data_IF_332132779068
#
_entry.id   IF_332132779068
#
_cell.length_a   1.000
_cell.length_b   1.000
_cell.length_c   1.000
_cell.angle_alpha   90.00
_cell.angle_beta   90.00
_cell.angle_gamma   90.00
#
_symmetry.space_group_name_H-M   'P 1'
#
loop_
_entity.id
_entity.type
_entity.pdbx_description
1 polymer ?
#
# COMPACT_ATOMS: atom_id res chain seq x y z
N UNK A 1 -50.17 5.31 2.35
CA UNK A 1 -50.16 6.10 1.35
C UNK A 1 -48.85 6.22 0.94
N UNK A 2 -47.68 5.38 1.27
CA UNK A 2 -46.58 5.30 0.99
C UNK A 2 -45.81 4.55 0.44
N UNK A 3 -46.44 3.76 -0.45
CA UNK A 3 -45.75 2.93 -1.47
C UNK A 3 -45.73 3.32 -3.12
N UNK A 4 -46.44 4.17 -3.17
CA UNK A 4 -46.68 5.18 -4.73
C UNK A 4 -45.82 5.87 -5.17
N UNK A 5 -44.95 6.38 -4.35
CA UNK A 5 -43.52 7.46 -4.20
C UNK A 5 -42.52 6.90 -4.84
N UNK A 6 -42.25 5.91 -4.58
CA UNK A 6 -40.97 5.14 -4.55
C UNK A 6 -40.49 4.49 -5.95
N UNK A 7 -42.13 4.19 -6.54
CA UNK A 7 -41.98 3.79 -8.08
C UNK A 7 -41.94 4.83 -9.16
N UNK A 8 -42.46 6.16 -9.24
CA UNK A 8 -41.94 6.84 -9.65
C UNK A 8 -40.73 7.63 -9.89
N UNK A 9 -39.71 7.28 -8.84
CA UNK A 9 -38.73 8.07 -8.68
C UNK A 9 -37.58 6.92 -9.71
N UNK A 10 -38.06 5.82 -9.64
CA UNK A 10 -37.72 5.13 -10.43
C UNK A 10 -37.22 4.69 -11.97
N UNK A 11 -38.69 5.18 -12.00
CA UNK A 11 -38.54 5.66 -13.61
C UNK A 11 -38.35 6.34 -14.41
N UNK A 12 -37.40 7.86 -13.45
CA UNK A 12 -37.10 8.72 -13.96
C UNK A 12 -35.52 8.43 -14.27
N UNK A 13 -35.01 7.25 -13.76
CA UNK A 13 -33.29 7.26 -14.30
C UNK A 13 -33.42 6.80 -15.03
N UNK A 14 -33.93 5.64 -15.38
CA UNK A 14 -33.63 4.72 -16.66
C UNK A 14 -33.95 5.66 -18.18
N UNK A 15 -34.53 6.65 -18.00
CA UNK A 15 -34.79 7.49 -19.29
C UNK A 15 -33.54 8.40 -19.39
N UNK A 16 -33.32 8.96 -18.77
CA UNK A 16 -31.68 9.80 -18.76
C UNK A 16 -30.37 9.01 -19.29
N UNK A 17 -30.25 7.68 -19.42
CA UNK A 17 -28.92 7.16 -19.76
C UNK A 17 -28.10 6.83 -21.45
N UNK A 18 -29.47 7.84 -22.48
CA UNK A 18 -29.17 7.69 -23.57
C UNK A 18 -28.72 8.52 -24.74
N UNK A 19 -28.70 9.46 -23.68
CA UNK A 19 -28.34 10.74 -24.56
C UNK A 19 -26.91 11.46 -24.45
N UNK A 20 -26.32 10.73 -23.76
CA UNK A 20 -24.60 11.83 -23.72
C UNK A 20 -23.61 10.86 -24.35
N UNK A 21 -23.66 9.86 -25.33
CA UNK A 21 -22.77 9.53 -26.35
C UNK A 21 -22.88 10.19 -27.34
N UNK A 22 -23.03 11.63 -27.70
CA UNK A 22 -21.95 12.57 -28.72
C UNK A 22 -21.44 13.69 -28.15
N UNK A 23 -20.39 13.62 -27.23
CA UNK A 23 -19.06 14.80 -27.14
C UNK A 23 -18.08 14.66 -27.72
N UNK A 24 -17.56 15.21 -28.86
CA UNK A 24 -17.19 14.96 -30.03
C UNK A 24 -15.40 15.55 -29.30
N UNK A 25 -14.76 14.62 -29.44
CA UNK A 25 -13.68 14.09 -29.27
C UNK A 25 -12.45 15.46 -29.06
N UNK A 26 -12.54 16.76 -30.01
CA UNK A 26 -11.90 17.85 -29.95
C UNK A 26 -12.67 19.04 -28.80
N UNK A 27 -13.68 18.67 -28.50
CA UNK A 27 -14.25 19.33 -27.14
C UNK A 27 -13.88 18.86 -26.64
N UNK A 28 -13.43 17.91 -25.83
CA UNK A 28 -13.01 17.22 -24.87
C UNK A 28 -11.56 17.73 -24.32
N UNK A 29 -10.31 17.96 -25.93
CA UNK A 29 -9.59 18.00 -26.13
C UNK A 29 -9.63 19.65 -25.13
N UNK A 30 -10.51 20.62 -25.74
CA UNK A 30 -10.37 22.09 -25.48
C UNK A 30 -10.54 21.97 -24.08
N UNK A 31 -11.35 21.40 -23.34
CA UNK A 31 -11.53 21.39 -21.93
C UNK A 31 -10.63 20.95 -20.99
N UNK A 32 -9.75 20.08 -21.64
CA UNK A 32 -8.88 19.73 -20.61
C UNK A 32 -7.42 20.59 -20.77
N UNK A 33 -7.30 21.40 -22.64
CA UNK A 33 -5.85 22.48 -22.63
C UNK A 33 -6.39 24.13 -21.81
N UNK A 34 -8.32 23.99 -21.47
CA UNK A 34 -8.30 25.29 -20.64
C UNK A 34 -8.01 24.86 -19.02
N UNK A 35 -8.66 23.99 -19.00
CA UNK A 35 -7.90 23.22 -17.70
C UNK A 35 -6.58 23.39 -17.04
N UNK A 36 -5.61 22.44 -18.08
CA UNK A 36 -4.17 22.60 -18.08
C UNK A 36 -3.63 24.09 -17.69
N UNK A 37 -4.14 25.13 -18.51
CA UNK A 37 -3.85 27.08 -18.57
C UNK A 37 -3.98 27.35 -17.33
N UNK A 38 -5.18 27.16 -17.09
CA UNK A 38 -5.63 27.36 -15.52
C UNK A 38 -4.63 26.91 -14.11
N UNK A 39 -4.63 25.96 -14.68
CA UNK A 39 -3.05 25.39 -13.39
C UNK A 39 -1.99 25.82 -13.48
N UNK A 40 -1.49 26.02 -14.28
CA UNK A 40 -0.14 26.33 -15.19
C UNK A 40 -0.24 27.94 -14.57
N UNK A 41 -1.52 28.86 -14.81
CA UNK A 41 -1.65 30.54 -13.81
C UNK A 41 -1.59 30.13 -12.87
N UNK A 42 -2.23 29.35 -12.19
CA UNK A 42 -2.19 29.03 -10.20
C UNK A 42 -0.82 28.59 -9.64
N UNK A 43 -0.10 27.78 -10.80
CA UNK A 43 0.78 27.27 -10.35
C UNK A 43 1.90 28.70 -10.20
N UNK A 44 1.87 29.69 -11.28
CA UNK A 44 2.99 30.33 -11.41
C UNK A 44 2.54 31.18 -10.50
N UNK A 45 1.39 32.06 -10.22
CA UNK A 45 1.42 32.51 -8.87
C UNK A 45 1.59 31.99 -7.84
N UNK A 46 1.37 30.81 -7.13
CA UNK A 46 2.08 30.28 -6.03
C UNK A 46 3.85 30.67 -5.92
N UNK A 47 4.40 30.04 -6.95
CA UNK A 47 5.98 30.21 -7.14
C UNK A 47 6.82 31.97 -6.93
N UNK A 48 5.60 32.65 -7.04
CA UNK A 48 5.79 34.37 -7.14
C UNK A 48 5.67 34.88 -5.54
N UNK A 49 4.72 34.43 -4.98
CA UNK A 49 4.13 34.47 -3.56
C UNK A 49 4.99 33.46 -2.42
N UNK A 50 5.57 32.89 -2.94
CA UNK A 50 6.49 32.05 -1.67
C UNK A 50 8.24 32.55 -1.29
N UNK A 51 8.67 34.18 -1.88
CA UNK A 51 9.84 34.78 -1.30
C UNK A 51 9.41 35.70 -0.44
N UNK A 52 8.42 35.76 -0.05
CA UNK A 52 7.72 37.39 0.64
C UNK A 52 7.26 36.83 2.31
N UNK A 53 7.48 35.99 2.76
CA UNK A 53 7.54 35.52 4.44
C UNK A 53 8.22 34.92 4.88
N UNK A 54 9.13 35.11 5.35
CA UNK A 54 10.43 34.72 6.25
C UNK A 54 10.34 35.83 7.40
N UNK A 55 9.31 35.75 8.25
CA UNK A 55 9.98 36.30 9.97
C UNK A 55 9.00 35.72 10.76
N UNK A 56 9.84 35.27 12.03
CA UNK A 56 9.33 35.61 13.31
C UNK A 56 8.07 34.50 13.61
N UNK A 57 8.23 33.65 14.28
CA UNK A 57 7.62 33.21 15.93
C UNK A 57 7.83 31.78 16.43
N UNK A 58 8.94 32.07 17.25
CA UNK A 58 9.69 30.76 18.13
C UNK A 58 8.48 30.57 19.07
N UNK A 59 7.91 29.13 19.13
CA UNK A 59 7.31 28.69 20.81
C UNK A 59 7.88 27.33 20.34
N UNK A 60 8.77 27.14 21.74
CA UNK A 60 9.29 26.13 22.20
C UNK A 60 7.85 25.18 22.45
N UNK A 61 8.43 23.61 22.20
CA UNK A 61 7.07 23.02 22.65
C UNK A 61 7.64 21.49 22.46
N UNK A 62 8.90 20.88 24.21
CA UNK A 62 8.87 19.62 24.19
C UNK A 62 9.31 18.39 22.74
N UNK A 63 10.25 17.77 22.71
CA UNK A 63 10.15 16.45 22.10
C UNK A 63 10.15 14.99 23.57
N UNK A 64 9.28 14.51 22.64
CA UNK A 64 9.95 13.40 23.73
C UNK A 64 10.48 12.63 22.54
N UNK A 65 11.68 11.58 23.27
CA UNK A 65 12.83 11.18 22.57
C UNK A 65 12.29 9.61 22.03
N UNK A 66 11.92 9.19 20.44
CA UNK A 66 12.54 7.96 19.81
C UNK A 66 13.47 7.50 19.21
N UNK A 67 14.21 6.83 19.55
CA UNK A 67 15.35 6.13 18.98
C UNK A 67 15.14 5.63 17.73
N UNK A 68 15.53 6.87 16.96
CA UNK A 68 15.89 6.05 15.80
C UNK A 68 17.03 6.23 14.64
N UNK A 69 18.44 6.71 15.33
CA UNK A 69 19.57 7.03 15.07
C UNK A 69 20.20 5.42 14.39
N UNK A 70 20.14 5.24 13.20
CA UNK A 70 21.23 3.79 12.75
C UNK A 70 21.34 3.99 11.43
N UNK A 71 21.36 4.46 10.27
CA UNK A 71 21.70 4.08 8.72
C UNK A 71 22.54 5.34 8.53
N UNK A 72 23.39 5.36 8.83
CA UNK A 72 24.88 6.28 8.15
C UNK A 72 25.55 5.38 7.06
N UNK A 73 25.36 5.67 5.58
CA UNK A 73 25.60 5.09 4.73
C UNK A 73 27.20 4.90 4.67
N UNK A 74 27.56 5.01 5.13
CA UNK A 74 29.28 4.54 5.72
C UNK A 74 30.30 3.31 5.58
N UNK A 75 29.22 2.03 6.03
CA UNK A 75 29.80 0.81 6.07
C UNK A 75 29.78 0.27 5.04
N UNK A 76 30.38 0.27 3.63
CA UNK A 76 31.01 -0.62 2.87
C UNK A 76 32.22 -0.39 2.70
N UNK A 77 32.88 -0.78 3.60
CA UNK A 77 34.46 -1.35 2.94
C UNK A 77 35.35 -2.81 3.84
N UNK A 78 35.61 -3.39 3.14
CA UNK A 78 36.41 -4.40 3.60
C UNK A 78 35.71 -5.71 4.27
N UNK A 79 35.02 -6.77 3.99
CA UNK A 79 35.74 -7.98 4.22
C UNK A 79 36.33 -8.96 2.91
N UNK A 80 37.30 -9.68 3.01
CA UNK A 80 37.89 -10.48 2.62
C UNK A 80 37.73 -11.07 0.80
N UNK A 81 38.95 -10.88 0.32
CA UNK A 81 38.57 -11.71 -0.94
C UNK A 81 39.44 -13.11 -0.46
N UNK A 82 39.02 -14.11 -1.39
CA UNK A 82 40.07 -15.37 -1.24
C UNK A 82 40.52 -15.14 -2.55
N UNK A 83 41.72 -14.64 -2.70
CA UNK A 83 42.67 -15.13 -3.88
C UNK A 83 42.54 -16.81 -3.73
N UNK A 84 42.21 -17.52 -5.26
CA UNK A 84 42.09 -18.50 -6.12
C UNK A 84 42.02 -18.63 -7.29
N UNK A 85 43.07 -19.10 -8.24
CA UNK A 85 43.02 -18.88 -9.12
C UNK A 85 42.06 -19.39 -10.05
N UNK A 86 41.27 -19.23 -11.25
CA UNK A 86 41.35 -20.24 -12.50
C UNK A 86 40.61 -18.87 -13.85
N UNK A 87 41.37 -18.55 -14.25
CA UNK A 87 40.94 -17.77 -15.61
C UNK A 87 40.07 -18.84 -16.59
N UNK A 88 38.96 -19.06 -16.50
CA UNK A 88 37.88 -19.88 -17.33
C UNK A 88 37.43 -18.49 -18.77
N UNK A 89 38.46 -19.08 -19.63
CA UNK A 89 38.06 -18.06 -20.84
C UNK A 89 36.40 -18.49 -21.29
N UNK A 90 35.40 -17.45 -20.93
CA UNK A 90 34.51 -17.40 -20.98
C UNK A 90 34.47 -16.94 -22.62
N UNK A 91 33.82 -17.65 -23.00
CA UNK A 91 33.41 -18.13 -25.05
C UNK A 91 32.20 -16.76 -24.22
N UNK A 92 32.63 -15.74 -25.09
CA UNK A 92 31.51 -14.51 -25.29
C UNK A 92 31.02 -14.81 -26.96
N UNK A 93 29.99 -16.15 -26.50
CA UNK A 93 28.86 -16.29 -27.69
C UNK A 93 28.24 -14.53 -27.88
N UNK A 94 28.26 -14.27 -28.93
CA UNK A 94 27.54 -13.51 -29.42
C UNK A 94 26.23 -13.10 -29.35
N UNK A 95 25.24 -13.32 -28.57
CA UNK A 95 24.28 -12.86 -28.35
C UNK A 95 23.95 -11.94 -29.94
N UNK A 96 22.77 -12.67 -31.24
CA UNK A 96 22.92 -12.01 -32.19
C UNK A 96 22.05 -10.55 -32.14
N UNK A 97 22.54 -9.53 -32.86
CA UNK A 97 22.02 -8.50 -32.23
C UNK A 97 20.57 -8.24 -31.67
N UNK A 98 19.62 -9.13 -32.31
CA UNK A 98 18.16 -9.02 -32.00
C UNK A 98 18.06 -9.59 -30.82
N UNK A 99 18.60 -10.72 -29.92
CA UNK A 99 18.65 -11.13 -28.81
C UNK A 99 18.94 -10.42 -27.80
N UNK A 100 20.09 -9.40 -28.11
CA UNK A 100 20.64 -8.23 -27.22
C UNK A 100 19.45 -6.77 -26.90
N UNK A 101 18.30 -6.73 -28.36
CA UNK A 101 18.01 -5.75 -28.72
C UNK A 101 16.41 -6.08 -27.61
N UNK A 102 16.12 -7.11 -27.79
CA UNK A 102 15.00 -7.72 -27.07
C UNK A 102 14.77 -8.03 -25.52
N UNK A 103 16.45 -8.04 -24.72
CA UNK A 103 16.59 -7.77 -23.28
C UNK A 103 16.88 -6.24 -23.29
N UNK A 104 17.13 -5.74 -24.06
CA UNK A 104 16.80 -4.12 -23.62
C UNK A 104 15.37 -3.85 -23.49
N UNK A 105 14.56 -4.21 -24.28
CA UNK A 105 13.43 -3.80 -24.34
C UNK A 105 12.38 -4.15 -23.10
N UNK A 106 12.73 -5.42 -22.89
CA UNK A 106 12.08 -6.09 -21.78
C UNK A 106 12.59 -5.11 -20.59
N UNK A 107 13.48 -4.69 -20.47
CA UNK A 107 14.25 -3.49 -19.21
C UNK A 107 13.73 -2.07 -19.47
N UNK A 108 13.30 -1.76 -20.48
CA UNK A 108 12.81 -0.54 -20.73
C UNK A 108 11.39 -0.65 -20.68
N UNK A 109 10.63 -2.05 -21.10
CA UNK A 109 9.40 -1.47 -20.62
C UNK A 109 8.88 -1.97 -18.97
N UNK A 110 9.45 -3.01 -18.50
CA UNK A 110 9.70 -2.92 -17.04
C UNK A 110 9.75 -1.55 -16.05
N UNK A 111 10.77 -0.21 -16.37
CA UNK A 111 11.00 0.33 -16.10
C UNK A 111 9.83 1.81 -16.27
N UNK A 112 9.64 1.62 -17.39
CA UNK A 112 8.26 2.24 -18.05
C UNK A 112 6.91 1.84 -17.08
N UNK A 113 7.00 0.60 -16.90
CA UNK A 113 5.37 -0.06 -16.11
C UNK A 113 6.23 0.20 -14.31
N UNK A 114 7.27 0.89 -14.15
CA UNK A 114 7.55 0.59 -12.95
C UNK A 114 7.71 2.58 -12.53
N UNK A 115 7.47 3.21 -13.36
CA UNK A 115 7.43 4.42 -13.31
C UNK A 115 5.59 5.16 -13.37
N UNK A 116 4.98 4.56 -14.29
CA UNK A 116 3.51 3.98 -14.21
C UNK A 116 2.40 3.78 -13.11
N UNK A 117 3.50 2.71 -12.47
CA UNK A 117 3.17 2.36 -10.90
C UNK A 117 3.82 3.28 -10.20
N UNK A 118 4.33 3.90 -10.22
CA UNK A 118 4.50 5.25 -8.99
C UNK A 118 4.20 6.37 -9.25
N UNK A 119 3.81 6.78 -10.71
CA UNK A 119 2.53 8.10 -11.24
C UNK A 119 1.26 7.87 -10.17
N UNK A 120 0.92 6.43 -10.90
CA UNK A 120 -0.77 5.94 -10.25
C UNK A 120 -0.65 5.84 -8.85
N UNK A 121 0.69 5.36 -7.99
CA UNK A 121 0.81 5.52 -6.97
C UNK A 121 0.76 6.92 -5.92
N UNK A 122 1.54 8.05 -6.56
CA UNK A 122 1.39 9.53 -6.13
C UNK A 122 -0.02 10.11 -6.19
N UNK A 123 -0.22 9.97 -7.41
CA UNK A 123 -1.66 10.08 -7.89
C UNK A 123 -3.24 9.89 -6.72
N UNK A 124 -2.81 8.58 -6.48
CA UNK A 124 -3.83 7.69 -5.30
C UNK A 124 -3.68 8.53 -4.01
N UNK A 125 -1.80 8.96 -3.48
CA UNK A 125 -1.59 9.19 -2.35
C UNK A 125 -2.13 10.42 -2.36
N UNK A 126 -2.17 12.07 -3.50
CA UNK A 126 -2.38 12.74 -3.73
C UNK A 126 -3.99 13.07 -3.40
N UNK A 127 -4.95 11.96 -4.24
CA UNK A 127 -6.06 12.07 -4.12
C UNK A 127 -6.70 11.57 -2.54
N UNK A 128 -5.67 10.74 -1.92
CA UNK A 128 -5.90 10.45 -0.84
C UNK A 128 -6.00 11.41 0.34
N UNK A 129 -4.76 12.07 0.15
CA UNK A 129 -4.59 13.50 1.40
C UNK A 129 -5.61 14.48 0.86
N UNK A 130 -6.11 14.86 -0.62
CA UNK A 130 -7.33 16.03 -0.42
C UNK A 130 -8.30 15.13 -0.09
N UNK A 131 -8.74 14.48 0.24
CA UNK A 131 -10.16 13.76 1.05
C UNK A 131 -10.06 13.81 2.39
N UNK A 132 -8.69 13.69 2.96
CA UNK A 132 -8.40 13.67 4.28
C UNK A 132 -8.56 15.21 4.78
N UNK A 133 -7.82 15.81 3.85
CA UNK A 133 -8.00 17.59 4.05
C UNK A 133 -9.17 18.29 4.26
N UNK A 134 -10.56 17.79 2.66
CA UNK A 134 -11.90 17.87 3.05
C UNK A 134 -12.64 17.95 3.94
N UNK A 135 -12.43 16.44 4.62
CA UNK A 135 -12.85 16.20 5.73
C UNK A 135 -12.72 16.69 7.03
N UNK A 136 -11.15 17.12 6.77
CA UNK A 136 -10.71 18.16 8.07
C UNK A 136 -10.95 19.19 7.91
N UNK A 137 -11.29 20.30 6.97
CA UNK A 137 -12.11 21.21 6.70
C UNK A 137 -13.67 21.00 7.34
N UNK A 138 -14.47 20.21 6.53
CA UNK A 138 -15.89 20.37 7.17
C UNK A 138 -15.94 20.14 8.74
N UNK A 139 -15.31 19.08 8.93
CA UNK A 139 -14.74 19.20 11.03
C UNK A 139 -15.00 20.62 11.47
N UNK A 140 -13.53 21.03 10.59
CA UNK A 140 -13.31 22.92 11.27
C UNK A 140 -14.63 23.78 11.32
N UNK A 141 -14.76 23.54 9.97
CA UNK A 141 -15.90 24.68 9.63
C UNK A 141 -17.79 24.11 11.05
N UNK A 142 -17.30 22.80 11.23
CA UNK A 142 -18.77 22.58 11.82
C UNK A 142 -18.31 22.96 13.56
N UNK A 143 -16.99 22.97 13.92
CA UNK A 143 -16.65 23.11 15.18
C UNK A 143 -16.77 24.62 14.99
N UNK A 144 -16.73 25.34 14.30
CA UNK A 144 -16.45 26.68 14.66
C UNK A 144 -17.95 27.74 14.46
N UNK A 145 -19.23 26.63 14.18
CA UNK A 145 -20.07 27.40 14.26
C UNK A 145 -20.70 26.45 15.73
N UNK A 146 -20.19 25.84 15.79
CA UNK A 146 -21.08 25.63 17.40
C UNK A 146 -20.40 26.11 18.23
N UNK A 147 -19.09 26.87 17.73
CA UNK A 147 -18.33 27.62 18.73
C UNK A 147 -18.88 29.04 18.60
N UNK A 148 -19.61 29.74 17.42
CA UNK A 148 -20.34 30.67 17.39
C UNK A 148 -21.62 30.44 18.21
N UNK A 149 -22.27 29.24 18.01
CA UNK A 149 -23.49 29.25 18.89
C UNK A 149 -23.26 29.33 20.06
N UNK A 150 -22.52 28.58 20.79
CA UNK A 150 -21.95 28.94 22.28
C UNK A 150 -21.57 30.45 22.79
N UNK A 151 -20.92 30.79 21.99
CA UNK A 151 -20.46 32.19 22.14
C UNK A 151 -22.14 33.44 22.51
N UNK A 152 -22.67 32.87 21.24
CA UNK A 152 -24.22 33.89 21.34
C UNK A 152 -24.80 33.31 22.57
N UNK A 153 -25.10 31.99 22.83
CA UNK A 153 -25.13 31.45 24.50
C UNK A 153 -25.11 31.89 25.66
N UNK A 154 -23.60 32.15 25.53
CA UNK A 154 -22.75 32.89 26.49
C UNK A 154 -22.62 34.37 26.28
N UNK A 155 -23.79 35.12 25.77
CA UNK A 155 -23.55 36.83 26.00
C UNK A 155 -25.22 36.68 26.08
N UNK A 156 -25.82 35.63 25.62
CA UNK A 156 -27.41 35.52 26.37
C UNK A 156 -27.85 35.46 28.04
N UNK A 157 -26.36 34.86 28.49
CA UNK A 157 -27.18 34.44 29.66
C UNK A 157 -26.11 35.33 30.45
N UNK A 158 -25.08 36.15 29.62
CA UNK A 158 -24.13 37.04 30.93
C UNK A 158 -25.26 38.52 30.75
N UNK A 159 -25.72 38.78 29.65
CA UNK A 159 -27.43 40.00 30.14
C UNK A 159 -27.62 39.28 30.82
N UNK A 160 -28.42 38.37 31.31
CA UNK A 160 -29.77 37.81 31.92
C UNK A 160 -28.92 37.77 33.12
N UNK A 161 -27.70 37.03 33.37
CA UNK A 161 -26.83 37.55 34.87
C UNK A 161 -26.90 38.47 35.22
N UNK A 162 -26.21 39.72 34.27
CA UNK A 162 -26.54 41.28 35.01
C UNK A 162 -27.77 41.87 35.40
N UNK A 163 -28.84 41.16 34.65
CA UNK A 163 -30.21 42.15 35.16
C UNK A 163 -30.62 41.29 36.24
N UNK A 164 -30.23 40.23 36.86
CA UNK A 164 -30.61 39.47 37.87
C UNK A 164 -29.95 39.78 38.91
N UNK A 165 -28.76 40.74 38.85
CA UNK A 165 -27.58 41.40 39.53
C UNK A 165 -28.03 42.64 39.95
N UNK A 166 -28.56 43.18 39.10
CA UNK A 166 -29.64 45.02 39.24
C UNK A 166 -30.71 44.77 40.09
N UNK A 167 -31.67 43.15 39.49
CA UNK A 167 -32.68 43.32 40.38
C UNK A 167 -32.16 43.12 42.09
N UNK A 168 -31.20 41.88 42.25
CA UNK A 168 -30.87 41.54 44.04
C UNK A 168 -30.26 43.21 44.58
N UNK A 169 -29.41 43.77 43.73
CA UNK A 169 -29.23 45.12 44.55
C UNK A 169 -29.97 46.05 44.93
N UNK A 170 -31.26 46.05 43.75
CA UNK A 170 -32.04 46.83 44.18
C UNK A 170 -32.88 46.14 45.28
N UNK A 171 -33.20 44.94 45.39
CA UNK A 171 -34.16 44.37 46.54
C UNK A 171 -33.29 44.59 47.78
N UNK A 172 -31.96 44.19 47.79
CA UNK A 172 -31.04 44.37 49.04
C UNK A 172 -30.76 46.34 49.54
N UNK A 173 -31.06 46.79 48.48
CA UNK A 173 -31.25 48.26 48.71
C UNK A 173 -32.25 48.58 49.61
N UNK A 174 -33.17 48.20 49.02
CA UNK A 174 -34.63 48.30 49.59
C UNK A 174 -34.51 47.91 51.07
N UNK A 175 -34.39 46.56 51.19
CA UNK A 175 -34.26 45.92 52.25
C UNK A 175 -33.33 46.70 53.22
N UNK A 176 -32.62 47.57 52.95
CA UNK A 176 -31.73 48.42 53.85
C UNK A 176 -32.23 50.03 54.29
N UNK A 177 -32.98 50.13 53.49
CA UNK A 177 -33.93 51.11 53.92
C UNK A 177 -35.30 50.85 54.92
N UNK A 178 -35.20 49.75 54.99
CA UNK A 178 -36.54 49.37 56.04
C UNK A 178 -36.03 49.85 57.55
N UNK A 179 -36.56 50.50 58.52
CA UNK A 179 -36.38 50.93 59.82
C UNK A 179 -36.22 49.43 60.89
N UNK A 180 -35.07 49.40 61.47
CA UNK A 180 -34.37 47.91 61.97
C UNK A 180 -35.23 47.41 62.87
N UNK A 181 -36.54 48.16 63.48
CA UNK A 181 -37.73 47.55 63.78
C UNK A 181 -38.90 47.02 63.27
N UNK A 182 -39.17 48.11 62.26
CA UNK A 182 -40.23 47.41 60.85
C UNK A 182 -40.29 46.05 61.22
N UNK A 183 -39.30 45.34 61.03
CA UNK A 183 -39.86 43.94 60.76
C UNK A 183 -40.21 42.96 61.76
N UNK A 184 -40.40 43.51 63.20
CA UNK A 184 -41.11 43.16 64.40
C UNK A 184 -42.53 42.58 64.03
N UNK A 185 -43.07 42.57 63.05
CA UNK A 185 -44.07 42.02 62.71
C UNK A 185 -43.93 41.15 61.30
N UNK A 186 -43.14 40.68 61.14
CA UNK A 186 -42.87 39.80 60.01
C UNK A 186 -42.05 38.59 60.03
N UNK A 187 -42.89 37.74 61.00
CA UNK A 187 -42.44 36.33 60.78
C UNK A 187 -42.64 35.51 59.26
N UNK A 188 -43.25 36.48 58.42
CA UNK A 188 -43.43 35.85 56.85
C UNK A 188 -42.13 36.32 56.52
N UNK A 189 -41.33 36.88 56.69
CA UNK A 189 -39.68 37.47 55.87
C UNK A 189 -39.10 36.72 56.22
N UNK A 190 -38.79 36.43 57.83
CA UNK A 190 -37.91 35.77 58.30
C UNK A 190 -38.01 34.39 57.84
N UNK A 191 -39.78 33.69 57.72
CA UNK A 191 -40.03 32.75 57.16
C UNK A 191 -39.46 32.45 56.06
N UNK A 192 -39.87 33.34 55.39
CA UNK A 192 -39.76 33.38 54.10
C UNK A 192 -37.95 33.33 53.85
N UNK A 193 -37.13 33.63 53.77
CA UNK A 193 -35.71 33.98 53.97
C UNK A 193 -35.16 32.66 54.06
N UNK A 194 -35.13 31.79 55.54
CA UNK A 194 -35.25 31.02 56.03
C UNK A 194 -35.27 29.61 54.93
N UNK A 195 -36.83 29.97 54.37
CA UNK A 195 -37.45 29.26 53.38
C UNK A 195 -36.57 28.99 51.96
N UNK A 196 -35.83 30.18 51.37
CA UNK A 196 -34.88 30.16 50.61
C UNK A 196 -33.57 29.59 50.84
N UNK A 197 -33.08 30.07 51.89
CA UNK A 197 -32.06 29.52 52.21
C UNK A 197 -32.46 27.67 52.23
N UNK A 198 -32.97 27.14 52.76
CA UNK A 198 -33.31 25.43 52.58
C UNK A 198 -33.94 25.21 51.15
N UNK A 199 -34.00 25.88 50.63
CA UNK A 199 -34.45 25.30 49.51
C UNK A 199 -33.07 25.66 48.10
N UNK A 200 -32.43 26.48 48.64
CA UNK A 200 -30.92 26.96 47.59
C UNK A 200 -30.05 25.76 48.25
N UNK A 201 -30.05 25.30 49.40
CA UNK A 201 -29.04 24.57 50.05
C UNK A 201 -29.86 22.85 49.95
N UNK A 202 -30.96 22.52 49.69
CA UNK A 202 -31.42 21.23 48.99
C UNK A 202 -31.23 21.23 47.52
N UNK A 203 -31.53 22.41 46.51
CA UNK A 203 -31.13 22.32 45.11
C UNK A 203 -29.75 22.56 44.89
N UNK A 204 -28.77 22.98 45.64
CA UNK A 204 -27.50 22.66 45.55
C UNK A 204 -27.10 21.03 45.58
N UNK A 205 -27.61 20.18 46.75
CA UNK A 205 -27.17 18.86 47.07
C UNK A 205 -28.34 18.47 45.89
N UNK A 206 -29.23 18.11 45.20
CA UNK A 206 -29.45 17.94 44.17
C UNK A 206 -28.43 18.00 42.58
N UNK A 207 -28.16 19.32 42.62
CA UNK A 207 -27.47 19.86 41.39
C UNK A 207 -26.12 18.65 41.69
N UNK A 208 -25.63 18.44 43.19
CA UNK A 208 -24.19 17.91 43.13
C UNK A 208 -24.59 16.63 43.37
N UNK A 209 -26.17 15.53 43.43
CA UNK A 209 -26.17 14.48 43.50
C UNK A 209 -26.48 14.38 41.49
N UNK A 210 -27.03 14.91 40.84
CA UNK A 210 -27.42 14.98 39.87
C UNK A 210 -25.86 14.56 38.36
N UNK A 211 -25.02 15.88 38.77
CA UNK A 211 -23.70 15.73 38.68
C UNK A 211 -22.78 14.59 38.87
N UNK A 212 -22.97 14.06 40.40
CA UNK A 212 -22.08 12.42 40.97
C UNK A 212 -22.88 11.67 40.25
N UNK A 213 -24.26 12.03 39.57
CA UNK A 213 -24.77 10.26 39.01
C UNK A 213 -24.24 10.43 37.64
N UNK A 214 -24.31 11.31 36.70
CA UNK A 214 -23.78 11.65 35.15
C UNK A 214 -22.74 11.23 35.19
N UNK A 215 -21.43 11.80 36.47
CA UNK A 215 -20.51 11.31 36.38
C UNK A 215 -19.95 9.87 36.67
N UNK A 216 -20.86 9.40 37.38
CA UNK A 216 -20.86 8.21 37.44
C UNK A 216 -21.02 7.06 36.49
N UNK A 217 -22.11 7.54 35.13
CA UNK A 217 -22.65 6.92 34.81
C UNK A 217 -21.37 7.04 33.42
N UNK A 218 -21.18 8.38 33.02
CA UNK A 218 -19.58 8.59 32.15
C UNK A 218 -18.75 7.41 32.73
N UNK A 219 -18.10 7.58 33.80
CA UNK A 219 -16.91 6.47 34.25
C UNK A 219 -17.32 5.29 33.83
N UNK A 220 -18.67 4.66 34.03
CA UNK A 220 -18.66 3.31 33.68
C UNK A 220 -18.70 3.02 32.01
N UNK A 221 -19.40 3.97 31.47
CA UNK A 221 -19.39 3.98 29.99
C UNK A 221 -18.03 3.96 29.24
N UNK A 222 -17.10 4.69 30.10
CA UNK A 222 -15.56 5.16 29.65
C UNK A 222 -14.84 4.03 30.18
N UNK A 223 -15.46 3.16 31.12
CA UNK A 223 -14.49 1.62 31.44
C UNK A 223 -15.18 0.79 30.15
N UNK A 224 -16.33 0.72 30.04
CA UNK A 224 -16.99 -0.06 28.81
C UNK A 224 -16.27 0.16 27.30
N UNK A 225 -15.69 1.34 27.55
CA UNK A 225 -15.36 1.20 25.91
C UNK A 225 -13.60 1.09 25.91
N UNK A 226 -13.20 1.30 27.11
CA UNK A 226 -12.05 1.08 27.36
C UNK A 226 -11.74 -0.97 27.41
N UNK A 227 -12.35 -1.51 27.42
CA UNK A 227 -12.83 -3.11 27.79
C UNK A 227 -12.83 -3.26 26.72
N UNK A 228 -13.59 -3.17 26.06
CA UNK A 228 -14.09 -2.96 24.42
C UNK A 228 -13.04 -2.81 23.35
N UNK A 229 -12.27 -1.71 23.55
CA UNK A 229 -11.57 -1.52 22.65
C UNK A 229 -9.97 -2.42 22.82
N UNK A 230 -9.86 -2.95 24.37
CA UNK A 230 -9.16 -3.78 24.63
C UNK A 230 -9.25 -5.00 24.05
N UNK A 231 -9.86 -5.88 24.16
CA UNK A 231 -10.44 -6.83 23.79
C UNK A 231 -10.49 -7.19 21.98
N UNK A 232 -10.97 -5.72 21.39
CA UNK A 232 -10.88 -5.73 19.58
C UNK A 232 -9.20 -5.57 19.42
N UNK A 233 -8.37 -4.97 20.47
CA UNK A 233 -7.14 -5.23 20.09
C UNK A 233 -6.20 -6.47 20.34
N UNK A 234 -6.89 -7.09 21.18
CA UNK A 234 -6.54 -8.48 21.71
C UNK A 234 -6.92 -9.44 20.29
N UNK A 235 -8.39 -9.22 19.96
CA UNK A 235 -8.54 -9.69 18.70
C UNK A 235 -7.91 -9.82 17.23
N UNK A 236 -7.80 -7.87 17.25
CA UNK A 236 -6.64 -7.76 16.07
C UNK A 236 -4.88 -8.99 16.30
N UNK A 237 -4.67 -8.27 17.49
CA UNK A 237 -2.97 -8.85 17.51
C UNK A 237 -3.12 -10.36 17.65
N UNK A 238 -4.23 -11.38 17.35
CA UNK A 238 -4.60 -12.22 17.21
C UNK A 238 -4.79 -12.91 15.80
N UNK A 239 -5.31 -11.93 15.46
CA UNK A 239 -5.83 -12.58 13.93
C UNK A 239 -4.54 -11.50 13.29
N UNK A 240 -3.73 -10.99 13.31
CA UNK A 240 -2.33 -10.66 12.79
C UNK A 240 -1.19 -11.43 12.90
N UNK A 241 -0.93 -12.29 14.05
CA UNK A 241 -0.50 -13.43 14.58
C UNK A 241 -0.41 -14.62 13.79
N UNK A 242 -1.98 -14.94 13.66
CA UNK A 242 -2.07 -16.20 12.73
C UNK A 242 -1.74 -15.71 11.06
N UNK A 243 -2.25 -14.55 10.25
CA UNK A 243 -1.84 -14.38 9.09
C UNK A 243 -0.79 -14.01 9.30
N UNK A 244 0.44 -14.13 10.09
CA UNK A 244 2.08 -13.92 9.69
C UNK A 244 2.48 -15.40 9.62
N UNK A 245 1.86 -16.54 10.45
CA UNK A 245 1.95 -18.10 10.38
C UNK A 245 1.88 -19.04 9.25
N UNK A 246 0.68 -18.39 8.35
CA UNK A 246 0.32 -18.62 7.35
C UNK A 246 1.03 -18.29 6.57
N UNK A 247 1.52 -16.93 6.21
CA UNK A 247 2.53 -16.26 5.63
C UNK A 247 3.66 -17.16 5.74
N UNK A 248 4.49 -17.27 6.60
CA UNK A 248 5.16 -18.10 6.80
C UNK A 248 5.13 -19.73 6.95
N UNK A 249 4.26 -20.46 6.71
CA UNK A 249 4.12 -21.38 6.09
C UNK A 249 3.92 -21.38 4.83
N UNK A 250 3.73 -20.60 3.64
CA UNK A 250 3.11 -20.47 2.47
C UNK A 250 4.81 -20.50 1.89
N UNK A 251 5.30 -19.07 2.49
CA UNK A 251 6.82 -18.64 2.15
C UNK A 251 7.33 -20.16 2.35
N UNK A 252 7.36 -21.30 3.35
CA UNK A 252 8.40 -22.22 3.28
C UNK A 252 7.94 -23.48 2.12
N UNK A 253 6.42 -23.49 1.90
CA UNK A 253 5.76 -24.10 1.10
C UNK A 253 6.67 -24.06 -0.85
N UNK A 254 6.78 -22.64 -0.69
CA UNK A 254 6.81 -21.53 -1.61
C UNK A 254 8.80 -22.16 -1.68
N UNK A 255 9.72 -21.60 -1.07
CA UNK A 255 10.59 -22.25 -0.95
C UNK A 255 10.83 -23.49 -1.57
N UNK A 256 10.08 -24.67 -0.95
CA UNK A 256 10.18 -26.25 -1.27
C UNK A 256 9.93 -26.11 -3.15
N UNK A 257 8.82 -25.78 -3.25
CA UNK A 257 8.60 -25.57 -4.85
C UNK A 257 9.56 -25.11 -5.80
N UNK A 258 10.33 -24.11 -5.47
CA UNK A 258 11.05 -23.14 -6.06
C UNK A 258 12.62 -24.11 -5.98
N UNK A 259 13.22 -24.88 -4.99
CA UNK A 259 14.05 -26.19 -5.02
C UNK A 259 13.72 -27.07 -5.74
N UNK A 260 12.82 -27.58 -5.88
CA UNK A 260 12.21 -28.93 -6.62
C UNK A 260 12.25 -28.44 -8.06
N UNK A 261 11.95 -27.12 -8.60
CA UNK A 261 12.27 -26.84 -9.89
C UNK A 261 13.35 -26.13 -10.00
N UNK A 262 14.40 -25.85 -9.55
CA UNK A 262 15.43 -25.73 -9.96
C UNK A 262 15.97 -27.14 -10.21
N UNK A 263 15.94 -28.27 -9.05
CA UNK A 263 16.69 -29.09 -9.44
C UNK A 263 16.11 -30.16 -10.84
N UNK A 264 14.87 -29.57 -11.37
CA UNK A 264 14.07 -30.41 -12.51
C UNK A 264 15.05 -29.70 -13.31
N UNK A 265 14.51 -28.18 -13.66
CA UNK A 265 15.63 -27.11 -14.60
C UNK A 265 17.56 -28.04 -14.58
N UNK A 266 17.97 -28.03 -13.80
CA UNK A 266 19.35 -28.96 -13.66
C UNK A 266 19.03 -30.56 -14.44
N UNK A 267 18.49 -30.89 -13.77
CA UNK A 267 18.17 -32.29 -14.63
C UNK A 267 17.96 -32.24 -16.19
N UNK A 268 17.21 -31.28 -16.79
CA UNK A 268 16.75 -31.22 -17.85
C UNK A 268 17.75 -30.48 -19.07
N UNK A 269 18.91 -29.88 -17.85
CA UNK A 269 19.90 -28.84 -18.80
C UNK A 269 21.20 -30.20 -18.61
N UNK A 270 21.55 -31.00 -18.06
CA UNK A 270 22.10 -32.15 -17.54
C UNK A 270 21.84 -32.89 -19.02
N UNK A 271 20.11 -33.50 -18.96
CA UNK A 271 20.01 -34.21 -20.04
C UNK A 271 19.99 -34.04 -21.41
N UNK A 272 19.61 -33.16 -21.62
CA UNK A 272 20.47 -31.91 -23.34
C UNK A 272 21.52 -31.68 -23.44
N UNK A 273 22.59 -31.69 -22.33
CA UNK A 273 24.19 -32.02 -22.61
C UNK A 273 24.33 -33.30 -23.00
N UNK A 274 24.02 -34.21 -22.25
CA UNK A 274 24.38 -35.22 -22.90
C UNK A 274 23.71 -35.85 -23.92
N UNK A 275 22.34 -35.43 -24.54
CA UNK A 275 22.05 -35.43 -25.44
C UNK A 275 22.57 -34.78 -27.01
N UNK A 276 22.88 -34.01 -26.65
CA UNK A 276 24.13 -33.16 -27.46
C UNK A 276 25.02 -33.53 -27.44
N UNK A 277 25.89 -33.98 -26.65
CA UNK A 277 26.94 -34.61 -26.75
C UNK A 277 27.10 -35.90 -27.22
N UNK A 278 25.73 -36.79 -26.90
CA UNK A 278 25.82 -38.19 -28.21
C UNK A 278 25.48 -38.09 -29.54
N UNK A 279 24.82 -36.64 -29.55
CA UNK A 279 24.55 -36.19 -31.30
C UNK A 279 25.90 -35.99 -31.54
N UNK A 280 27.04 -35.26 -31.15
CA UNK A 280 28.13 -35.06 -31.42
C UNK A 280 29.10 -36.06 -31.70
N UNK A 281 28.97 -36.86 -30.86
CA UNK A 281 30.03 -37.91 -30.99
C UNK A 281 29.58 -38.93 -32.53
N UNK A 282 27.97 -39.23 -32.59
CA UNK A 282 27.81 -39.82 -33.64
C UNK A 282 27.60 -38.97 -35.05
N UNK A 283 27.50 -37.63 -35.07
CA UNK A 283 28.12 -37.01 -36.41
C UNK A 283 30.05 -37.51 -36.50
N UNK A 284 31.09 -37.42 -35.11
CA UNK A 284 32.20 -37.06 -35.68
C UNK A 284 32.47 -39.03 -35.85
N UNK A 285 31.22 -39.70 -35.64
CA UNK A 285 31.82 -40.86 -36.19
C UNK A 285 31.05 -41.39 -37.58
N UNK A 286 30.22 -41.00 -37.59
CA UNK A 286 30.09 -40.87 -39.46
C UNK A 286 31.00 -39.88 -40.48
N UNK A 287 31.48 -38.53 -40.20
CA UNK A 287 32.47 -38.18 -40.69
C UNK A 287 33.52 -38.89 -40.89
N UNK A 288 34.21 -40.03 -39.36
CA UNK A 288 35.31 -40.82 -39.93
C UNK A 288 35.15 -41.68 -40.78
N UNK A 289 33.60 -42.54 -40.95
CA UNK A 289 33.48 -43.28 -41.78
C UNK A 289 33.13 -42.66 -43.28
N UNK A 290 32.82 -41.60 -43.42
CA UNK A 290 32.52 -41.35 -44.54
C UNK A 290 34.13 -40.79 -45.34
N UNK A 291 34.95 -39.76 -44.62
CA UNK A 291 36.20 -39.82 -44.90
C UNK A 291 37.22 -40.89 -45.55
N UNK A 292 36.56 -41.98 -45.29
CA UNK A 292 37.24 -42.94 -45.33
C UNK A 292 36.74 -44.34 -46.53
N UNK A 293 35.44 -43.97 -46.79
CA UNK A 293 34.90 -45.08 -47.16
C UNK A 293 33.77 -44.08 -48.64
N UNK A 294 33.23 -43.06 -48.38
CA UNK A 294 32.27 -42.75 -49.28
C UNK A 294 32.13 -41.11 -49.67
N UNK A 295 32.67 -40.60 -50.83
CA UNK A 295 32.68 -39.31 -51.11
C UNK A 295 31.04 -39.03 -51.14
N UNK A 296 30.83 -37.81 -51.52
CA UNK A 296 29.46 -36.93 -52.27
C UNK A 296 27.91 -37.28 -51.04
N UNK A 297 27.58 -36.42 -50.09
CA UNK A 297 25.88 -36.49 -49.72
C UNK A 297 26.42 -35.05 -48.91
N UNK A 298 25.04 -34.32 -49.24
CA UNK A 298 25.13 -33.23 -48.45
C UNK A 298 25.24 -33.40 -46.88
N UNK A 299 25.73 -33.16 -46.24
CA UNK A 299 25.95 -33.10 -44.46
C UNK A 299 24.37 -32.39 -43.82
N UNK A 300 24.02 -32.02 -44.20
CA UNK A 300 22.86 -31.44 -43.61
C UNK A 300 21.62 -32.26 -43.58
N UNK A 301 21.02 -33.13 -44.51
CA UNK A 301 20.18 -33.68 -44.49
C UNK A 301 20.19 -34.97 -44.56
N UNK A 302 20.71 -35.45 -43.76
CA UNK A 302 21.29 -36.93 -43.16
C UNK A 302 20.30 -36.74 -41.95
N UNK A 303 19.33 -37.89 -41.59
CA UNK A 303 18.85 -37.72 -39.98
C UNK A 303 19.24 -39.04 -38.94
N UNK A 304 19.66 -38.41 -37.94
CA UNK A 304 20.46 -39.22 -36.86
C UNK A 304 20.48 -40.73 -36.90
N UNK A 305 19.48 -41.13 -37.66
CA UNK A 305 18.90 -42.71 -37.57
C UNK A 305 19.67 -43.43 -39.03
N UNK A 306 19.93 -42.45 -40.04
CA UNK A 306 20.28 -42.92 -41.14
C UNK A 306 22.18 -42.69 -40.59
N UNK A 307 22.18 -41.79 -40.10
CA UNK A 307 23.75 -41.82 -39.82
C UNK A 307 24.35 -43.36 -38.90
N UNK A 308 23.22 -43.34 -37.87
CA UNK A 308 23.69 -44.49 -36.78
C UNK A 308 23.79 -45.71 -38.25
N UNK A 309 23.16 -46.18 -38.90
CA UNK A 309 23.21 -47.19 -39.99
C UNK A 309 24.30 -47.69 -40.76
N UNK A 310 24.77 -46.37 -41.12
CA UNK A 310 25.76 -46.22 -42.45
C UNK A 310 26.99 -46.35 -41.04
N UNK A 311 27.17 -46.12 -39.62
CA UNK A 311 28.16 -46.39 -38.60
C UNK A 311 28.01 -47.93 -38.44
N UNK A 312 27.00 -48.45 -38.31
CA UNK A 312 26.97 -50.01 -38.22
C UNK A 312 26.98 -50.59 -39.27
N UNK A 313 27.10 -50.39 -40.45
CA UNK A 313 27.26 -51.37 -41.78
C UNK A 313 28.93 -50.94 -41.90
N UNK A 314 29.31 -49.90 -41.75
CA UNK A 314 30.99 -49.89 -41.42
C UNK A 314 31.30 -50.76 -40.23
N UNK A 315 31.32 -50.76 -39.25
CA UNK A 315 31.59 -51.66 -37.97
C UNK A 315 31.57 -53.19 -38.67
N UNK A 316 30.07 -53.64 -39.34
CA UNK A 316 30.11 -55.07 -39.09
C UNK A 316 30.89 -55.18 -40.92
N UNK A 317 31.38 -54.48 -41.87
CA UNK A 317 31.94 -54.67 -42.95
C UNK A 317 33.65 -54.65 -42.21
N UNK A 318 34.23 -53.71 -41.12
CA UNK A 318 35.23 -53.89 -40.62
C UNK A 318 35.61 -55.54 -39.94
N UNK A 319 34.88 -55.63 -39.41
CA UNK A 319 34.56 -57.05 -38.19
C UNK A 319 34.66 -58.13 -39.98
N UNK A 320 33.43 -58.49 -40.48
CA UNK A 320 34.29 -59.28 -41.23
C UNK A 320 35.35 -59.23 -42.35
N UNK A 321 35.74 -58.03 -42.39
CA UNK A 321 37.40 -57.88 -43.80
C UNK A 321 38.34 -58.49 -42.37
N UNK A 322 38.02 -58.05 -41.30
CA UNK A 322 39.56 -58.82 -40.01
C UNK A 322 39.21 -59.90 -39.81
N UNK A 323 37.72 -60.61 -39.75
CA UNK A 323 37.57 -62.38 -39.90
C UNK A 323 38.20 -63.02 -40.82
N UNK A 324 38.03 -62.35 -42.31
CA UNK A 324 38.22 -62.61 -43.75
C UNK A 324 40.03 -62.88 -43.45
N UNK A 325 40.95 -61.72 -43.35
CA UNK A 325 41.93 -61.95 -42.33
C UNK A 325 42.44 -62.96 -41.81
N UNK A 326 42.27 -62.83 -41.14
CA UNK A 326 42.57 -64.13 -40.01
C UNK A 326 42.14 -65.28 -40.87
N UNK A 327 41.10 -65.78 -41.39
CA UNK A 327 41.12 -66.64 -41.96
C UNK A 327 42.31 -67.05 -43.33
N UNK A 328 42.11 -66.24 -43.88
CA UNK A 328 43.59 -65.97 -44.91
C UNK A 328 45.11 -66.37 -44.43
N UNK A 329 45.41 -66.20 -43.35
CA UNK A 329 46.15 -67.02 -42.62
C UNK A 329 46.39 -68.30 -42.17
N UNK A 330 45.07 -68.86 -42.25
CA UNK A 330 45.26 -70.14 -42.19
C UNK A 330 44.80 -71.47 -43.41
N UNK A 331 45.21 -70.47 -44.75
CA UNK A 331 45.57 -71.39 -45.65
C UNK A 331 46.96 -72.84 -45.60
N UNK A 332 46.62 -73.24 -45.24
CA UNK A 332 47.97 -74.45 -45.38
C UNK A 332 48.87 -74.20 -46.77
N UNK A 333 50.05 -74.29 -46.96
CA UNK A 333 51.15 -74.35 -47.13
C UNK A 333 51.09 -75.61 -47.55
N UNK A 334 50.96 -76.06 -49.09
CA UNK A 334 51.00 -77.34 -49.46
C UNK A 334 52.66 -77.63 -49.82
#
# INVERSE_FOLDING_TARGET
>A
MSNALVESQTAQYETQSNDDENISSDQQGRQLAQLYRSFLTRASVFLTEGDAQSTTASVETSRPDTALSGYSLSSIRSAARPSSAKQSYRSKSASTPAKRNDKRHRTFQKFIDNLEDKRCSSIRRYQQELRDYLLKRLECDRIQEEVEILNEKVRKLQVEKNLYTKVFRLVQDALSLFPTGSLQGSEGVKGLILRYQTLSETKAMFQQRDLSKDKQERRQELSRLMLEHNTRIAGLTTRIAQLNEKKIELAKKESIKEDKLLQKVDLYRYKMATESQLLRCIDSLYDKYRLNYQPTGDENSLSTEQKLRAIQEFILYRIDLVERVNNMDKIPTI
#
